data_IF_706524468116
#
_entry.id   IF_706524468116
#
_cell.length_a   1.000
_cell.length_b   1.000
_cell.length_c   1.000
_cell.angle_alpha   90.00
_cell.angle_beta   90.00
_cell.angle_gamma   90.00
#
_symmetry.space_group_name_H-M   'P 1'
#
loop_
_entity.id
_entity.type
_entity.pdbx_description
1 polymer ?
#
# COMPACT_ATOMS: atom_id res chain seq x y z
N UNK A 1 3.39 -5.71 6.86
CA UNK A 1 3.95 -4.84 6.91
C UNK A 1 5.08 -3.90 6.47
N UNK A 2 5.86 -2.96 6.52
CA UNK A 2 6.14 -2.18 5.71
C UNK A 2 7.85 -3.07 5.67
N UNK A 3 8.48 -4.23 4.75
CA UNK A 3 9.44 -4.49 4.57
C UNK A 3 10.56 -4.34 4.06
N UNK A 4 10.36 -2.67 3.18
CA UNK A 4 11.89 -2.09 2.72
C UNK A 4 11.25 -1.10 2.47
N UNK A 5 12.20 0.25 2.68
CA UNK A 5 12.24 1.65 2.26
C UNK A 5 13.14 2.10 1.43
N UNK A 6 12.72 2.50 0.43
CA UNK A 6 13.88 3.18 -0.71
C UNK A 6 13.65 4.85 -0.76
N UNK A 7 15.07 5.79 -0.66
CA UNK A 7 14.48 6.98 -1.04
C UNK A 7 14.48 7.03 -2.73
N UNK A 8 13.55 8.03 -3.37
CA UNK A 8 13.87 8.48 -4.52
C UNK A 8 13.90 9.84 -4.68
N UNK A 9 14.34 10.37 -5.97
CA UNK A 9 14.56 11.99 -5.69
C UNK A 9 13.30 12.73 -5.08
N UNK A 10 12.39 12.42 -5.38
CA UNK A 10 10.89 13.30 -4.61
C UNK A 10 10.28 12.44 -3.64
N UNK A 11 10.33 11.46 -3.62
CA UNK A 11 9.87 10.37 -3.14
C UNK A 11 10.22 9.52 -2.63
N UNK A 12 9.37 8.35 -2.12
CA UNK A 12 9.85 7.17 -1.44
C UNK A 12 8.83 5.87 -2.04
N UNK A 13 10.00 4.93 -1.79
CA UNK A 13 9.19 3.60 -2.40
C UNK A 13 9.32 2.73 -1.46
N UNK A 14 8.44 1.83 -1.16
CA UNK A 14 7.92 1.32 -0.39
C UNK A 14 7.83 -0.30 -0.75
N UNK A 15 8.37 -1.15 -0.03
CA UNK A 15 7.89 -2.57 -0.15
C UNK A 15 7.07 -2.97 1.02
N UNK A 16 5.62 -3.65 0.76
CA UNK A 16 5.12 -4.20 1.58
C UNK A 16 4.30 -5.31 1.60
N UNK A 17 4.30 -6.16 2.48
CA UNK A 17 3.83 -7.59 3.10
C UNK A 17 2.34 -7.48 3.47
N UNK A 18 2.01 -8.21 2.62
CA UNK A 18 0.18 -8.46 3.10
C UNK A 18 0.14 -9.94 2.79
N UNK A 19 -1.43 -10.49 3.34
CA UNK A 19 -2.25 -11.59 3.20
C UNK A 19 -2.82 -11.34 2.24
N UNK A 20 -3.15 -10.32 1.62
CA UNK A 20 -3.74 -10.11 0.57
C UNK A 20 -2.97 -11.10 -0.60
N UNK A 21 -4.49 -12.06 -1.26
CA UNK A 21 -4.03 -12.65 -2.51
C UNK A 21 -3.90 -12.27 -3.41
N UNK A 22 -2.85 -13.01 -4.44
CA UNK A 22 -1.98 -12.13 -5.70
C UNK A 22 -3.00 -11.93 -6.68
N UNK A 23 -3.76 -11.91 -7.05
CA UNK A 23 -4.51 -11.63 -7.79
C UNK A 23 -5.48 -10.53 -7.45
N UNK A 24 -5.33 -10.46 -6.21
CA UNK A 24 -6.05 -8.94 -5.32
C UNK A 24 -4.99 -7.63 -5.30
N UNK A 25 -4.00 -7.57 -6.03
CA UNK A 25 -2.65 -6.72 -5.62
C UNK A 25 -2.46 -6.54 -7.69
N UNK A 26 -3.37 -6.57 -8.34
CA UNK A 26 -3.10 -5.85 -9.20
C UNK A 26 -2.21 -4.77 -9.90
N UNK A 27 -1.35 -4.67 -10.78
CA UNK A 27 -0.65 -3.56 -10.79
C UNK A 27 -0.97 -2.30 -11.66
N UNK A 28 -1.00 -1.05 -11.25
CA UNK A 28 -2.10 0.21 -11.19
C UNK A 28 -3.17 -0.13 -10.11
N UNK A 29 -3.77 -0.60 -9.77
CA UNK A 29 -4.93 -0.68 -8.88
C UNK A 29 -4.07 -0.01 -7.67
N UNK A 30 -5.76 0.47 -7.28
CA UNK A 30 -5.56 1.37 -5.71
C UNK A 30 -5.48 0.61 -4.56
N UNK A 31 -4.81 1.43 -3.52
CA UNK A 31 -4.87 0.10 -2.00
C UNK A 31 -4.60 1.30 -1.24
N UNK A 32 -5.41 1.28 -0.15
CA UNK A 32 -5.38 2.55 1.02
C UNK A 32 -4.06 1.57 2.14
N UNK A 33 -3.36 2.84 2.18
CA UNK A 33 -2.45 2.22 2.97
C UNK A 33 -2.33 3.13 4.16
N UNK A 34 -2.87 2.94 5.25
CA UNK A 34 -3.48 3.38 6.77
C UNK A 34 -3.97 4.79 5.91
N UNK A 35 -5.29 4.67 5.26
CA UNK A 35 -6.22 5.26 4.79
C UNK A 35 -5.41 6.79 3.89
N UNK A 36 -3.93 6.17 3.25
CA UNK A 36 -3.37 7.05 2.06
C UNK A 36 -3.25 6.04 1.09
N UNK A 37 -4.27 6.67 -0.16
CA UNK A 37 -4.87 6.04 -1.11
C UNK A 37 -3.26 5.84 -2.44
N UNK A 38 -2.85 4.80 -2.48
CA UNK A 38 -1.59 4.89 -3.39
C UNK A 38 -1.88 4.21 -4.34
N UNK A 39 -1.05 3.98 -5.77
CA UNK A 39 -0.93 2.68 -6.56
C UNK A 39 0.23 2.08 -6.52
N UNK A 40 -0.49 0.09 -6.74
CA UNK A 40 0.73 -0.55 -7.15
C UNK A 40 1.41 -0.32 -8.28
N UNK A 41 2.73 -1.00 -7.76
CA UNK A 41 3.71 -0.63 -9.05
C UNK A 41 4.43 -1.73 -8.96
N UNK A 42 4.13 -2.79 -8.18
CA UNK A 42 5.31 -3.97 -8.08
C UNK A 42 4.11 -4.61 -7.38
N UNK A 43 4.50 -5.77 -7.66
CA UNK A 43 4.16 -7.13 -6.90
C UNK A 43 4.38 -8.76 -6.65
N UNK A 44 4.71 -9.35 -5.79
CA UNK A 44 4.57 -10.80 -5.68
C UNK A 44 4.76 -11.76 -5.16
N UNK A 45 4.54 -12.91 -5.05
CA UNK A 45 5.19 -14.09 -4.05
C UNK A 45 5.77 -14.55 -2.97
N UNK A 46 5.42 -14.52 -2.17
CA UNK A 46 6.54 -15.12 -1.25
C UNK A 46 6.10 -16.75 -0.88
N UNK A 47 6.74 -17.68 -1.04
CA UNK A 47 6.75 -18.83 -0.53
C UNK A 47 6.57 -19.25 1.07
N UNK A 48 5.93 -18.46 2.03
CA UNK A 48 5.82 -18.54 2.75
C UNK A 48 4.63 -17.39 3.27
N UNK A 49 3.56 -18.26 2.51
CA UNK A 49 1.93 -17.68 3.68
C UNK A 49 1.95 -15.97 3.14
N UNK A 50 2.67 -15.39 2.69
CA UNK A 50 2.23 -13.93 2.31
C UNK A 50 2.67 -13.23 0.81
N UNK A 51 1.91 -12.44 0.87
CA UNK A 51 2.34 -11.46 -0.68
C UNK A 51 2.94 -10.05 -0.69
N UNK A 52 3.48 -9.91 -1.17
CA UNK A 52 3.68 -8.22 -1.33
C UNK A 52 3.85 -7.69 -2.40
N UNK A 53 3.55 -6.21 -2.41
CA UNK A 53 3.73 -4.98 -2.85
C UNK A 53 4.37 -4.18 -3.13
N UNK A 54 4.87 -3.02 -3.86
CA UNK A 54 5.05 -1.82 -3.94
C UNK A 54 4.30 -0.95 -4.22
N UNK A 55 4.40 0.77 -3.59
CA UNK A 55 4.16 1.69 -3.83
C UNK A 55 5.00 2.70 -4.03
N UNK A 56 4.83 3.91 -4.49
CA UNK A 56 5.39 4.96 -4.24
C UNK A 56 4.39 6.18 -4.22
N UNK A 57 5.55 7.22 -3.06
CA UNK A 57 4.83 8.20 -2.05
C UNK A 57 5.31 9.23 -2.89
N UNK A 58 4.89 10.46 -3.33
CA UNK A 58 5.34 11.28 -3.54
C UNK A 58 5.60 12.68 -2.67
N UNK A 59 6.26 13.75 -3.38
CA UNK A 59 6.53 15.19 -2.14
C UNK A 59 4.87 15.10 -1.44
N UNK A 60 3.73 15.53 -2.57
CA UNK A 60 2.52 15.75 -1.59
C UNK A 60 2.27 15.06 -0.66
N UNK A 61 2.36 13.65 -0.82
CA UNK A 61 1.64 11.86 -0.33
C UNK A 61 2.68 12.58 1.37
N UNK A 62 4.14 12.82 0.94
CA UNK A 62 4.72 12.70 2.37
C UNK A 62 4.98 13.67 2.73
N UNK A 63 4.31 15.18 2.81
CA UNK A 63 3.93 16.30 3.19
C UNK A 63 2.28 16.45 3.73
N UNK A 64 2.13 15.91 3.70
CA UNK A 64 0.50 15.62 3.95
C UNK A 64 -0.03 14.36 4.94
N UNK A 65 1.04 13.58 5.36
CA UNK A 65 0.67 12.50 5.39
C UNK A 65 1.65 11.81 7.06
N UNK A 66 1.97 10.55 7.75
CA UNK A 66 2.40 10.48 8.30
C UNK A 66 3.59 9.26 7.86
N UNK A 67 3.22 8.94 6.50
CA UNK A 67 4.22 8.05 5.75
C UNK A 67 5.53 8.30 5.77
N UNK A 68 6.15 9.13 6.21
CA UNK A 68 7.22 10.04 6.21
C UNK A 68 8.01 9.51 7.40
N UNK A 69 7.21 8.38 7.97
CA UNK A 69 7.92 8.28 9.18
C UNK A 69 8.36 6.65 9.05
N UNK A 70 7.72 6.10 8.19
CA UNK A 70 7.77 4.53 8.18
C UNK A 70 8.83 4.16 7.55
N UNK A 71 9.28 3.24 8.73
CA UNK A 71 10.61 2.42 8.65
C UNK A 71 10.23 1.15 8.41
N UNK A 72 11.31 0.15 8.22
CA UNK A 72 11.25 -1.64 7.40
C UNK A 72 10.55 -2.25 9.38
N UNK A 73 9.55 -2.89 9.12
CA UNK A 73 8.69 -3.38 10.48
C UNK A 73 7.98 -2.58 10.72
N UNK A 74 7.35 -1.39 10.43
CA UNK A 74 6.32 -0.25 10.90
C UNK A 74 5.18 -1.90 9.88
N UNK A 75 4.17 -1.71 10.85
CA UNK A 75 2.50 -2.30 11.23
C UNK A 75 1.53 -1.03 10.66
N UNK A 76 1.24 -1.51 9.20
CA UNK A 76 0.24 -0.57 8.57
C UNK A 76 -1.27 -1.10 8.28
N UNK A 77 -2.35 0.04 8.56
CA UNK A 77 -3.88 -1.17 8.24
C UNK A 77 -3.44 -1.00 6.52
N UNK A 78 -4.28 -1.82 5.72
CA UNK A 78 -4.14 -2.28 4.40
C UNK A 78 -5.97 -2.18 4.11
N UNK A 79 -6.39 -1.38 2.91
CA UNK A 79 -7.81 -1.21 2.31
C UNK A 79 -7.62 -1.57 1.03
N UNK A 80 -8.42 -2.28 0.29
CA UNK A 80 -8.72 -2.40 -1.29
C UNK A 80 -9.48 -1.57 -1.51
N UNK A 81 -9.41 -1.17 -2.64
CA UNK A 81 -10.46 -0.01 -3.17
C UNK A 81 -11.75 -1.00 -3.57
N UNK A 82 -12.35 -0.68 -3.00
CA UNK A 82 -14.13 -1.03 -3.53
C UNK A 82 -14.22 -1.19 -4.69
N UNK A 83 -14.17 -2.78 -5.05
CA UNK A 83 -15.28 -3.17 -6.49
C UNK A 83 -16.58 -2.96 -6.62
N UNK A 84 -17.43 -2.60 -7.18
CA UNK A 84 -18.79 -2.28 -7.99
C UNK A 84 -19.47 -3.62 -7.50
N UNK A 85 -20.12 -3.20 -6.34
CA UNK A 85 -20.81 -4.63 -5.49
C UNK A 85 -20.38 -4.88 -4.51
N UNK A 86 -19.44 -4.19 -4.06
CA UNK A 86 -18.99 -4.47 -2.43
C UNK A 86 -19.59 -4.02 -1.46
N UNK A 87 -19.68 -4.48 -0.30
CA UNK A 87 -21.04 -4.16 1.03
C UNK A 87 -20.29 -2.89 1.54
N UNK A 88 -20.66 -1.76 1.47
CA UNK A 88 -20.15 -0.72 2.65
C UNK A 88 -20.74 -1.00 3.72
N UNK A 89 -19.86 -1.38 4.70
CA UNK A 89 -20.29 -1.65 6.18
C UNK A 89 -19.57 -0.18 7.25
N UNK A 90 -19.03 0.49 6.58
CA UNK A 90 -19.24 1.97 7.03
C UNK A 90 -19.56 3.17 6.24
N UNK A 91 -18.62 3.68 5.81
CA UNK A 91 -18.70 5.64 5.40
C UNK A 91 -17.60 5.84 4.11
N UNK A 92 -18.06 6.53 3.15
CA UNK A 92 -17.32 7.07 2.28
C UNK A 92 -16.03 7.59 2.76
N UNK A 93 -14.58 6.85 2.54
CA UNK A 93 -13.47 7.60 2.54
C UNK A 93 -12.93 8.36 1.26
N UNK A 94 -12.65 9.81 1.57
CA UNK A 94 -12.09 10.13 0.06
C UNK A 94 -10.75 10.85 0.34
#
# INVERSE_FOLDING_TARGET
CVEDVQSLKQGIRLKISTRYAIESLAIGASIACSGICLTIVERGLKQEDSNWFVVEAWEETLRLTNLSQWTKGTFINLERSLRLGDEMGGHLVS
#
